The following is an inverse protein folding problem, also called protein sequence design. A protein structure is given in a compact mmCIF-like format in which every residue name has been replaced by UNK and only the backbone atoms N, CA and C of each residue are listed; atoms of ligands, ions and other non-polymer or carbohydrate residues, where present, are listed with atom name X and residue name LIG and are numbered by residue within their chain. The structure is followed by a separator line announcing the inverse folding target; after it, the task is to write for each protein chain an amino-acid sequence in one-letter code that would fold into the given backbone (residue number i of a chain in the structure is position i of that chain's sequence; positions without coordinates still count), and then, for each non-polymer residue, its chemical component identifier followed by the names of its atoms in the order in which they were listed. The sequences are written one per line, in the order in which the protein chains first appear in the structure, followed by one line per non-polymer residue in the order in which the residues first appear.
data_IF_637509050103
#
_entry.id   IF_637509050103
#
_cell.length_a   1.000
_cell.length_b   1.000
_cell.length_c   1.000
_cell.angle_alpha   90.00
_cell.angle_beta   90.00
_cell.angle_gamma   90.00
#
_symmetry.space_group_name_H-M   'P 1'
#
loop_
_entity.id
_entity.type
_entity.pdbx_description
1 polymer ?
#
# COMPACT_ATOMS: atom_id res chain seq x y z
N UNK A 1 -15.67 -9.60 7.18
CA UNK A 1 -14.39 -9.97 7.24
C UNK A 1 -13.66 -10.24 5.59
N UNK A 2 -12.44 -9.04 5.99
CA UNK A 2 -12.23 -9.23 4.94
C UNK A 2 -10.71 -10.35 4.79
N UNK A 3 -10.50 -10.99 3.50
CA UNK A 3 -9.52 -12.10 2.83
C UNK A 3 -8.42 -11.86 2.45
N UNK A 4 -7.32 -12.44 2.48
CA UNK A 4 -6.26 -12.09 1.60
C UNK A 4 -6.48 -11.94 0.11
N UNK A 5 -7.87 -12.30 -0.42
CA UNK A 5 -8.04 -12.86 -1.96
C UNK A 5 -8.45 -11.17 -2.17
N UNK A 6 -9.26 -10.10 -0.92
CA UNK A 6 -9.62 -9.74 -1.02
C UNK A 6 -8.62 -8.01 -1.10
N UNK A 7 -7.80 -8.70 -0.34
CA UNK A 7 -6.68 -7.32 -0.24
C UNK A 7 -5.32 -7.51 -1.31
N UNK A 8 -5.28 -8.54 -1.52
CA UNK A 8 -4.72 -8.74 -3.52
C UNK A 8 -5.31 -8.56 -4.30
N UNK A 9 -6.77 -8.40 -4.61
CA UNK A 9 -7.39 -7.54 -5.59
C UNK A 9 -7.94 -6.60 -5.50
N UNK A 10 -7.93 -5.62 -4.33
CA UNK A 10 -7.46 -4.39 -4.16
C UNK A 10 -6.35 -3.88 -4.24
N UNK A 11 -5.49 -4.44 -4.20
CA UNK A 11 -3.95 -3.98 -4.74
C UNK A 11 -3.63 -4.19 -6.53
N UNK A 12 -4.63 -5.15 -6.88
CA UNK A 12 -4.35 -5.42 -8.02
C UNK A 12 -4.84 -4.52 -8.71
N UNK A 13 -5.94 -3.75 -8.24
CA UNK A 13 -7.20 -2.52 -9.36
C UNK A 13 -6.57 -1.33 -8.62
N UNK A 14 -5.85 -1.25 -7.21
CA UNK A 14 -4.84 0.34 -7.51
C UNK A 14 -3.48 0.02 -8.47
N UNK A 15 -3.14 -1.14 -8.49
CA UNK A 15 -1.87 -1.48 -8.72
C UNK A 15 -0.52 -1.14 -7.57
N UNK A 16 -0.55 -0.16 -6.97
CA UNK A 16 0.03 0.70 -6.11
C UNK A 16 -0.66 1.13 -4.82
N UNK A 17 -0.35 0.40 -3.72
CA UNK A 17 -1.26 1.10 -2.45
C UNK A 17 -0.82 0.99 -0.92
N UNK A 18 -0.73 1.69 -0.02
CA UNK A 18 -0.35 1.32 1.58
C UNK A 18 -1.46 0.70 1.75
N UNK A 19 -1.21 0.31 3.21
CA UNK A 19 -1.74 -0.80 4.52
C UNK A 19 -2.79 0.45 4.90
N UNK A 20 -2.65 1.59 5.16
CA UNK A 20 -3.99 2.69 5.90
C UNK A 20 -4.98 2.88 4.68
N UNK A 21 -4.90 2.80 3.09
CA UNK A 21 -5.39 2.80 2.01
C UNK A 21 -6.09 1.87 2.11
N UNK A 22 -5.53 0.81 2.27
CA UNK A 22 -6.22 -0.53 2.02
C UNK A 22 -7.40 -0.83 3.23
N UNK A 23 -6.27 -0.30 4.45
CA UNK A 23 -7.33 -0.33 5.84
C UNK A 23 -8.84 0.80 5.66
N UNK A 24 -8.35 1.64 5.44
CA UNK A 24 -9.86 2.44 5.00
C UNK A 24 -10.91 1.82 4.18
N UNK A 25 -10.38 1.47 2.75
CA UNK A 25 -11.20 0.88 1.89
C UNK A 25 -11.48 -0.93 1.99
N UNK A 26 -11.37 -1.48 3.05
CA UNK A 26 -11.41 -2.91 3.74
C UNK A 26 -12.41 -2.69 4.88
N UNK A 27 -12.25 -1.64 4.85
CA UNK A 27 -12.81 -1.43 6.30
C UNK A 27 -12.23 -2.23 7.37
N UNK A 28 -10.97 -2.81 7.78
CA UNK A 28 -10.32 -3.67 8.38
C UNK A 28 -9.00 -3.04 9.05
N UNK A 29 -8.77 -3.24 10.97
CA UNK A 29 -7.89 -2.84 11.32
C UNK A 29 -6.45 -2.77 10.57
N UNK A 30 -5.59 -2.09 10.25
CA UNK A 30 -4.38 -1.36 9.78
C UNK A 30 -3.53 -2.56 10.25
N UNK A 31 -3.14 -2.93 11.31
CA UNK A 31 -2.31 -4.46 11.78
C UNK A 31 -2.60 -5.43 10.72
N UNK A 32 -4.00 -5.94 10.81
CA UNK A 32 -4.85 -6.86 10.37
C UNK A 32 -3.69 -6.85 8.78
N UNK A 33 -4.25 -5.79 7.91
CA UNK A 33 -4.10 -5.56 6.73
C UNK A 33 -2.34 -5.62 6.47
N UNK A 34 -1.58 -5.25 7.24
CA UNK A 34 0.20 -5.46 7.14
C UNK A 34 0.40 -6.54 7.21
N UNK A 35 -0.64 -7.39 8.38
CA UNK A 35 0.09 -9.05 7.96
C UNK A 35 -0.33 -9.93 6.93
N UNK A 36 -1.20 -9.49 6.31
CA UNK A 36 -1.74 -9.59 5.62
C UNK A 36 -1.13 -9.73 4.08
N UNK A 37 -0.30 -8.60 4.14
CA UNK A 37 0.48 -7.85 2.88
C UNK A 37 2.01 -8.18 3.12
N UNK A 38 2.32 -8.66 4.03
CA UNK A 38 3.54 -9.26 4.68
C UNK A 38 3.45 -10.72 4.33
N UNK A 39 2.09 -11.36 4.79
CA UNK A 39 2.53 -12.83 3.92
C UNK A 39 2.31 -12.92 2.01
N UNK A 40 1.35 -12.25 1.58
CA UNK A 40 1.64 -12.41 0.17
C UNK A 40 3.31 -11.50 -0.29
N UNK A 41 3.89 -10.80 0.47
CA UNK A 41 5.08 -10.81 0.31
C UNK A 41 6.57 -11.85 0.56
N UNK A 42 5.85 -12.60 1.64
CA UNK A 42 6.81 -14.17 2.29
C UNK A 42 6.12 -15.44 1.13
N UNK A 43 5.12 -14.73 0.53
CA UNK A 43 4.52 -15.82 -0.65
C UNK A 43 5.26 -15.37 -1.74
N UNK A 44 6.12 -14.33 -2.35
CA UNK A 44 6.55 -13.30 -3.77
C UNK A 44 5.31 -13.43 -3.91
N UNK A 45 4.40 -12.99 -3.58
CA UNK A 45 3.06 -12.48 -4.61
C UNK A 45 3.16 -10.84 -4.74
N UNK A 46 3.39 -9.78 -3.57
CA UNK A 46 3.66 -8.50 -3.65
C UNK A 46 4.88 -8.75 -3.30
N UNK A 47 5.20 -7.24 -3.32
CA UNK A 47 6.46 -6.68 -2.93
C UNK A 47 6.54 -5.05 -2.23
N UNK A 48 7.41 -4.92 -1.29
CA UNK A 48 7.11 -3.23 -0.62
C UNK A 48 7.84 -2.38 -1.52
N UNK A 49 7.43 -1.50 -2.04
CA UNK A 49 7.61 -0.61 -2.54
C UNK A 49 7.83 0.59 -1.49
N UNK A 50 9.23 1.32 -1.35
CA UNK A 50 9.25 2.43 -0.67
C UNK A 50 9.26 3.69 -1.62
N UNK A 51 8.00 4.54 -1.04
CA UNK A 51 7.93 5.87 -1.71
C UNK A 51 9.17 6.43 -2.03
N UNK A 52 9.89 6.65 -3.11
CA UNK A 52 10.71 6.74 -3.73
C UNK A 52 10.95 8.08 -3.61
N UNK A 53 12.16 8.94 -2.80
CA UNK A 53 12.36 9.89 -2.21
C UNK A 53 12.42 11.10 -3.55
N UNK A 54 12.26 10.90 -4.76
CA UNK A 54 11.94 11.57 -5.69
C UNK A 54 10.70 12.94 -5.73
N UNK A 55 10.94 13.41 -4.18
CA UNK A 55 10.01 14.55 -4.41
C UNK A 55 11.10 15.78 -4.65
N UNK A 56 12.12 15.34 -5.70
CA UNK A 56 13.10 16.53 -6.36
C UNK A 56 12.59 17.21 -7.68
N UNK A 57 11.06 17.43 -7.63
CA UNK A 57 10.81 18.45 -8.38
C UNK A 57 9.71 19.10 -7.86
N UNK A 58 9.69 20.52 -7.16
CA UNK A 58 9.08 20.81 -6.63
C UNK A 58 7.61 21.54 -7.88
N UNK A 59 6.37 20.92 -7.72
CA UNK A 59 4.79 21.04 -8.21
C UNK A 59 3.60 20.32 -7.53
N UNK A 60 4.10 19.56 -6.27
CA UNK A 60 3.12 18.49 -6.33
C UNK A 60 1.50 19.43 -6.03
N UNK A 61 0.68 20.09 -6.52
CA UNK A 61 0.02 20.87 -6.15
C UNK A 61 -1.56 20.12 -5.52
N UNK A 62 -0.74 18.79 -5.17
CA UNK A 62 -2.25 18.42 -4.51
C UNK A 62 -1.84 17.33 -2.88
N UNK A 63 -0.85 17.09 -3.00
CA UNK A 63 0.04 16.40 -1.80
C UNK A 63 -0.87 17.44 -0.24
N UNK A 64 -1.91 17.08 -0.26
CA UNK A 64 -2.26 17.81 1.32
C UNK A 64 -1.68 17.19 2.49
N UNK A 65 -0.55 17.80 3.47
CA UNK A 65 -0.13 17.34 4.17
C UNK A 65 1.53 16.85 3.88
N UNK A 66 2.43 17.73 3.80
CA UNK A 66 3.48 17.25 3.95
C UNK A 66 4.58 16.97 4.92
N UNK A 67 4.23 15.94 5.65
CA UNK A 67 4.27 15.27 6.54
C UNK A 67 3.90 13.69 6.49
N UNK A 68 4.95 12.56 6.06
CA UNK A 68 5.29 11.35 6.27
C UNK A 68 4.85 10.89 4.75
N UNK A 69 5.34 10.96 3.65
CA UNK A 69 5.75 10.17 2.71
C UNK A 69 6.67 9.30 2.60
N UNK A 70 6.88 8.80 3.67
CA UNK A 70 7.47 7.12 4.22
C UNK A 70 6.76 6.55 4.35
N UNK A 71 5.26 6.41 3.14
CA UNK A 71 4.32 5.79 3.84
C UNK A 71 5.08 4.36 2.43
N UNK A 72 5.30 2.84 3.09
CA UNK A 72 5.84 1.63 2.42
C UNK A 72 4.66 1.64 1.85
N UNK A 73 4.32 1.82 0.55
CA UNK A 73 3.84 1.35 -0.27
C UNK A 73 3.74 -0.22 -0.79
N UNK A 74 2.61 -1.00 -1.58
CA UNK A 74 2.57 -2.75 -1.44
C UNK A 74 2.50 -2.76 -3.13
N UNK A 75 2.90 -3.19 -3.93
CA UNK A 75 2.42 -3.64 -5.42
C UNK A 75 2.59 -5.20 -5.48
N UNK A 76 2.15 -5.71 -6.56
CA UNK A 76 1.48 -7.28 -6.80
C UNK A 76 3.14 -7.60 -8.01
N UNK A 77 3.36 -8.48 -7.76
CA UNK A 77 4.72 -9.49 -8.34
C UNK A 77 3.82 -9.65 -9.56
N UNK A 78 4.03 -9.24 -10.74
CA UNK A 78 3.41 -10.05 -12.09
C UNK A 78 4.39 -10.80 -12.89
#
# INVERSE_FOLDING_TARGET
MASLIQVRDSLALAGRADARQLSRQLNTPQPLVEAMLEKLVAMRKAKTVDADDSCLTGSCKSCADGKKCLTVSYTLIS
#
